data_IF_317561459722
#
_entry.id   IF_317561459722
#
_cell.length_a   1.000
_cell.length_b   1.000
_cell.length_c   1.000
_cell.angle_alpha   90.00
_cell.angle_beta   90.00
_cell.angle_gamma   90.00
#
_symmetry.space_group_name_H-M   'P 1'
#
loop_
_entity.id
_entity.type
_entity.pdbx_description
1 polymer ?
#
# COMPACT_ATOMS: atom_id res chain seq x y z
N UNK A 1 7.44 16.89 -10.82
CA UNK A 1 6.85 16.86 -9.80
C UNK A 1 7.62 16.48 -8.53
N UNK A 2 7.57 17.03 -7.55
CA UNK A 2 8.51 17.11 -6.32
C UNK A 2 7.35 16.48 -5.08
N UNK A 3 7.03 15.35 -4.61
CA UNK A 3 6.53 14.92 -4.00
C UNK A 3 6.46 15.47 -2.38
N UNK A 4 5.60 15.74 -1.72
CA UNK A 4 5.69 16.58 -0.08
C UNK A 4 4.84 15.39 0.70
N UNK A 5 5.69 15.31 1.70
CA UNK A 5 5.28 13.91 2.90
C UNK A 5 3.98 13.57 3.41
N UNK A 6 2.84 14.62 2.47
CA UNK A 6 1.23 14.72 2.64
C UNK A 6 0.46 13.85 1.67
N UNK A 7 1.33 13.29 0.63
CA UNK A 7 1.08 12.65 -0.94
C UNK A 7 0.48 11.39 -0.86
N UNK A 8 1.49 10.62 0.28
CA UNK A 8 1.85 9.52 0.84
C UNK A 8 0.70 8.52 1.03
N UNK A 9 0.76 7.13 0.98
CA UNK A 9 -0.09 6.52 1.21
C UNK A 9 -0.32 5.64 2.93
N UNK A 10 -1.12 6.71 4.09
CA UNK A 10 -1.01 6.37 5.33
C UNK A 10 -1.58 5.46 6.07
N UNK A 11 -1.88 4.71 6.76
CA UNK A 11 -3.29 3.62 7.34
C UNK A 11 -2.95 3.81 8.71
N UNK A 12 -3.76 4.20 9.88
CA UNK A 12 -3.57 4.47 10.93
C UNK A 12 -4.72 3.04 12.05
N UNK A 13 -3.96 2.49 12.37
CA UNK A 13 -5.37 1.49 13.06
C UNK A 13 -4.55 1.49 14.77
N UNK A 14 -6.00 0.62 15.31
CA UNK A 14 -5.42 0.21 16.63
C UNK A 14 -4.99 -1.10 17.03
N UNK A 15 -3.93 -1.14 17.79
CA UNK A 15 -2.48 -2.42 17.80
C UNK A 15 -2.84 -2.98 19.73
N UNK A 16 -3.70 -3.76 19.79
CA UNK A 16 -4.41 -4.56 20.78
C UNK A 16 -2.62 -4.75 21.42
N UNK A 17 -1.59 -5.58 21.27
CA UNK A 17 -0.76 -5.66 21.61
C UNK A 17 -0.15 -4.36 22.01
N UNK A 18 0.15 -2.97 21.37
CA UNK A 18 0.84 -2.17 21.76
C UNK A 18 -0.23 -1.26 22.65
N UNK A 19 -1.13 -1.47 22.60
CA UNK A 19 -2.43 -0.78 23.74
C UNK A 19 -2.07 0.85 23.02
N UNK A 20 -2.17 0.79 21.90
CA UNK A 20 -1.70 2.22 21.29
C UNK A 20 -2.16 2.29 19.57
N UNK A 21 -2.22 3.49 18.93
CA UNK A 21 -2.86 3.42 17.60
C UNK A 21 -1.18 3.71 17.14
N UNK A 22 -1.34 3.07 15.68
CA UNK A 22 -0.10 2.40 14.73
C UNK A 22 -0.31 3.40 13.24
N UNK A 23 0.27 3.99 13.23
CA UNK A 23 0.56 4.63 11.55
C UNK A 23 1.24 4.14 11.16
N UNK A 24 1.26 3.43 9.51
CA UNK A 24 1.88 2.95 8.53
C UNK A 24 1.98 3.77 7.84
N UNK A 25 2.82 3.76 6.37
CA UNK A 25 2.89 4.64 5.40
C UNK A 25 3.28 3.14 4.48
N UNK A 26 3.05 2.85 3.25
CA UNK A 26 2.72 1.94 2.29
C UNK A 26 4.31 2.12 1.39
N UNK A 27 4.76 3.31 1.30
CA UNK A 27 5.73 3.37 0.08
C UNK A 27 7.03 3.52 0.98
N UNK A 28 6.82 3.30 2.26
CA UNK A 28 7.76 3.02 3.49
C UNK A 28 7.51 2.12 4.43
N UNK A 29 7.55 0.66 3.94
CA UNK A 29 7.37 -0.11 5.14
C UNK A 29 8.40 -0.01 6.16
N UNK A 30 9.34 0.84 6.39
CA UNK A 30 10.28 0.16 7.60
C UNK A 30 9.88 1.76 8.72
N UNK A 31 8.77 2.48 8.38
CA UNK A 31 8.51 3.75 8.83
C UNK A 31 7.20 3.47 9.54
N UNK A 32 6.77 3.42 10.72
CA UNK A 32 5.69 3.83 11.36
C UNK A 32 5.86 4.96 12.56
N UNK A 33 4.78 5.13 13.38
CA UNK A 33 4.69 5.58 14.54
C UNK A 33 3.43 5.11 15.65
N UNK A 34 3.98 4.97 16.77
CA UNK A 34 3.16 4.75 17.86
C UNK A 34 2.32 5.85 19.35
N UNK A 35 1.73 6.48 19.06
CA UNK A 35 0.83 7.45 19.39
C UNK A 35 -0.50 6.67 20.46
N UNK A 36 -0.90 7.68 21.62
CA UNK A 36 -1.80 7.71 22.26
C UNK A 36 -3.31 7.68 21.39
N UNK A 37 -3.03 8.18 20.11
CA UNK A 37 -4.70 9.12 19.23
C UNK A 37 -4.20 8.63 18.08
N UNK A 38 -5.36 8.41 16.87
CA UNK A 38 -4.92 8.41 15.91
C UNK A 38 -4.65 9.68 15.00
N UNK A 39 -4.78 10.79 15.51
CA UNK A 39 -4.02 11.90 15.13
C UNK A 39 -2.89 12.41 15.33
N UNK A 40 -1.99 11.81 16.89
CA UNK A 40 -0.75 11.98 16.82
C UNK A 40 -0.29 11.12 16.22
N UNK A 41 -0.40 9.35 16.27
CA UNK A 41 -0.03 8.37 15.33
C UNK A 41 0.54 9.12 13.45
N UNK A 42 -0.79 9.46 12.93
CA UNK A 42 -0.50 10.23 11.96
C UNK A 42 0.67 11.25 11.67
N UNK A 43 0.12 12.12 12.37
CA UNK A 43 0.88 13.67 12.31
C UNK A 43 2.38 13.13 12.66
N UNK A 44 2.80 12.30 13.07
CA UNK A 44 4.00 12.49 13.52
C UNK A 44 4.22 11.44 12.88
N UNK A 45 4.09 10.54 12.11
CA UNK A 45 4.51 9.38 11.10
C UNK A 45 4.61 10.63 9.61
N UNK A 46 3.79 11.45 9.61
CA UNK A 46 3.84 12.68 8.50
C UNK A 46 5.37 13.45 8.70
N UNK A 47 5.29 14.04 9.33
CA UNK A 47 6.58 14.55 10.07
C UNK A 47 7.73 13.94 9.81
N UNK A 48 7.77 12.40 10.19
CA UNK A 48 9.24 11.12 10.15
C UNK A 48 9.18 10.68 8.77
N UNK A 49 8.15 11.41 7.89
CA UNK A 49 8.12 11.08 6.34
C UNK A 49 9.26 12.28 6.22
N UNK A 50 8.43 13.25 6.49
CA UNK A 50 8.99 14.98 5.85
C UNK A 50 10.52 14.60 6.34
N UNK A 51 11.15 14.25 7.58
CA UNK A 51 12.17 14.45 7.66
C UNK A 51 13.38 13.54 6.67
N UNK A 52 12.73 12.29 6.24
CA UNK A 52 13.02 11.41 5.52
C UNK A 52 13.19 11.93 4.01
N UNK A 53 12.24 12.23 3.69
CA UNK A 53 12.38 13.09 2.49
C UNK A 53 13.58 14.17 2.46
N UNK A 54 13.87 14.96 3.53
CA UNK A 54 14.77 15.84 3.11
C UNK A 54 16.16 15.36 3.47
N UNK A 55 16.78 14.18 3.70
CA UNK A 55 17.70 13.13 4.23
C UNK A 55 17.71 12.60 2.61
N UNK A 56 16.82 12.03 2.12
CA UNK A 56 17.07 11.64 0.90
C UNK A 56 17.19 12.34 -0.39
N UNK A 57 16.72 13.55 -0.35
CA UNK A 57 17.22 14.11 -1.23
C UNK A 57 18.74 15.19 -1.04
N UNK A 58 19.04 14.75 0.20
CA UNK A 58 20.52 15.71 0.49
C UNK A 58 21.38 14.63 0.10
N UNK A 59 21.11 13.44 0.27
CA UNK A 59 22.00 12.37 -0.21
C UNK A 59 22.00 11.88 -1.29
N UNK A 60 21.08 12.57 -2.57
CA UNK A 60 20.91 12.08 -3.78
C UNK A 60 19.81 11.18 -4.02
N UNK A 61 19.52 10.33 -3.01
CA UNK A 61 18.42 9.28 -2.96
C UNK A 61 17.33 9.80 -3.99
N UNK A 62 16.43 8.50 -4.45
CA UNK A 62 15.42 9.20 -5.23
C UNK A 62 14.18 8.82 -4.23
N UNK A 63 12.90 9.57 -3.55
CA UNK A 63 11.99 9.32 -3.25
C UNK A 63 11.28 8.17 -3.87
N UNK A 64 10.51 7.37 -3.34
CA UNK A 64 9.42 6.86 -4.09
C UNK A 64 8.28 7.70 -4.28
N UNK A 65 7.71 7.07 -5.35
CA UNK A 65 6.54 8.15 -5.89
C UNK A 65 5.56 7.89 -5.82
N UNK A 66 4.54 8.50 -4.99
CA UNK A 66 3.77 8.02 -3.80
C UNK A 66 2.46 7.38 -5.09
N UNK A 67 2.15 6.38 -4.35
CA UNK A 67 0.65 5.44 -4.98
C UNK A 67 -0.18 6.22 -5.84
N UNK A 68 -0.50 7.18 -5.53
CA UNK A 68 -1.61 8.11 -5.84
C UNK A 68 -1.12 8.86 -7.30
N UNK A 69 0.38 8.94 -7.46
CA UNK A 69 0.72 9.88 -8.38
C UNK A 69 1.44 8.55 -9.73
N UNK A 70 1.40 7.48 -9.30
CA UNK A 70 1.89 6.37 -10.13
C UNK A 70 0.65 6.14 -11.74
N UNK A 71 1.27 5.70 -12.67
CA UNK A 71 0.71 5.73 -13.83
C UNK A 71 0.22 4.27 -13.49
N UNK A 72 -0.89 3.82 -14.32
CA UNK A 72 -1.49 2.21 -14.24
C UNK A 72 -2.11 1.83 -15.84
N UNK A 73 -1.68 1.10 -15.94
CA UNK A 73 -1.96 0.24 -17.18
C UNK A 73 -3.70 -0.29 -17.00
N UNK A 74 -3.66 -0.40 -16.27
CA UNK A 74 -4.90 -1.82 -15.92
C UNK A 74 -4.81 -3.27 -16.40
N UNK A 75 -3.00 -3.66 -16.47
CA UNK A 75 -3.03 -4.74 -17.06
C UNK A 75 -2.10 -5.52 -16.12
N UNK A 76 -2.35 -6.24 -15.70
CA UNK A 76 -1.72 -6.92 -14.37
C UNK A 76 -1.37 -8.65 -14.60
N UNK A 77 0.10 -9.14 -14.78
CA UNK A 77 -0.05 -10.51 -14.79
C UNK A 77 -0.33 -11.51 -13.48
N UNK A 78 -1.01 -12.05 -13.62
CA UNK A 78 -0.97 -12.60 -12.06
C UNK A 78 -0.73 -14.30 -12.04
N UNK A 79 0.28 -14.52 -11.36
CA UNK A 79 1.42 -15.68 -10.95
C UNK A 79 0.41 -16.34 -10.16
N UNK A 80 0.28 -17.77 -10.21
CA UNK A 80 -0.72 -18.66 -9.02
C UNK A 80 0.39 -20.10 -9.10
N UNK A 81 -0.19 -20.76 -8.41
CA UNK A 81 0.12 -22.50 -8.52
C UNK A 81 -0.71 -22.97 -9.80
N UNK A 82 -0.55 -23.97 -10.01
CA UNK A 82 -0.92 -24.90 -11.01
C UNK A 82 -2.22 -25.20 -10.31
N UNK A 83 -2.24 -25.82 -8.96
CA UNK A 83 -3.85 -25.81 -8.42
C UNK A 83 -4.62 -24.73 -8.25
N UNK A 84 -4.40 -23.38 -7.99
CA UNK A 84 -5.18 -22.29 -7.91
C UNK A 84 -5.74 -22.34 -8.94
N UNK A 85 -4.49 -21.83 -10.41
CA UNK A 85 -4.95 -21.85 -11.93
C UNK A 85 -6.28 -22.98 -11.99
N UNK A 86 -6.64 -23.65 -11.84
CA UNK A 86 -7.32 -25.40 -12.19
C UNK A 86 -7.98 -24.86 -11.30
N UNK A 87 -8.47 -24.82 -10.01
CA UNK A 87 -9.80 -24.32 -9.49
C UNK A 87 -10.66 -23.19 -10.04
N UNK A 88 -9.39 -21.98 -10.16
CA UNK A 88 -10.10 -20.46 -10.79
C UNK A 88 -10.57 -21.05 -12.00
N UNK A 89 -10.15 -21.79 -12.72
CA UNK A 89 -10.54 -22.10 -14.54
C UNK A 89 -11.94 -23.11 -14.21
N UNK A 90 -11.83 -24.03 -13.42
CA UNK A 90 -13.64 -24.71 -12.82
C UNK A 90 -14.25 -23.61 -12.07
N UNK A 91 -13.75 -22.75 -11.71
CA UNK A 91 -15.36 -21.53 -10.82
C UNK A 91 -15.61 -20.89 -12.14
N UNK A 92 -14.97 -20.55 -12.92
CA UNK A 92 -15.30 -19.67 -14.22
C UNK A 92 -15.92 -20.66 -14.88
N UNK A 93 -15.99 -21.49 -15.33
CA UNK A 93 -16.67 -22.61 -16.25
C UNK A 93 -17.68 -22.85 -15.69
N UNK A 94 -17.86 -22.74 -14.49
CA UNK A 94 -18.80 -23.24 -13.27
C UNK A 94 -19.87 -21.69 -13.64
N UNK A 95 -19.73 -20.72 -13.28
CA UNK A 95 -20.25 -19.60 -13.57
C UNK A 95 -20.42 -19.09 -15.08
N UNK A 96 -20.17 -19.75 -15.87
CA UNK A 96 -20.07 -19.46 -17.58
C UNK A 96 -19.47 -17.79 -17.62
N UNK A 97 -18.32 -17.91 -17.11
CA UNK A 97 -17.70 -16.51 -17.06
C UNK A 97 -16.30 -16.80 -17.28
N UNK A 98 -15.63 -15.89 -18.09
CA UNK A 98 -13.77 -16.05 -18.33
C UNK A 98 -13.59 -15.94 -17.18
N UNK A 99 -11.65 -16.22 -17.01
CA UNK A 99 -11.00 -16.45 -15.74
C UNK A 99 -10.41 -14.67 -15.04
N UNK A 100 -10.86 -14.08 -15.97
CA UNK A 100 -10.73 -12.47 -15.86
C UNK A 100 -11.72 -12.10 -15.31
N UNK A 101 -13.05 -12.27 -16.59
CA UNK A 101 -13.79 -11.66 -15.47
C UNK A 101 -14.66 -12.07 -14.28
N UNK A 102 -14.09 -13.45 -13.56
CA UNK A 102 -14.36 -13.90 -12.30
C UNK A 102 -13.47 -13.32 -11.49
N UNK A 103 -12.31 -12.63 -11.82
CA UNK A 103 -11.45 -12.45 -10.72
C UNK A 103 -11.36 -11.10 -11.02
N UNK A 104 -11.88 -9.95 -11.84
CA UNK A 104 -12.20 -8.62 -11.23
C UNK A 104 -13.23 -8.45 -10.86
N UNK A 105 -14.38 -9.60 -10.53
CA UNK A 105 -15.25 -9.40 -9.75
C UNK A 105 -15.48 -9.55 -8.47
N UNK A 106 -13.45 -9.67 -7.81
CA UNK A 106 -13.14 -9.76 -6.84
C UNK A 106 -12.37 -8.96 -6.12
N UNK A 107 -12.42 -7.95 -6.79
CA UNK A 107 -11.27 -6.61 -6.63
C UNK A 107 -12.49 -5.68 -6.67
#
# INVERSE_FOLDING_TARGET
MKATADMYTYRVFWSGEDGAFVASVSEFPSLSNIADSQKEALSGLIELVADVLVDMRESGEQPPVPLGCRTYSGKYALRMTPEQHRRVVMEAAEQGVSVNQLLISRV
#
